data_IF_792199947539
#
_entry.id   IF_792199947539
#
_cell.length_a   1.000
_cell.length_b   1.000
_cell.length_c   1.000
_cell.angle_alpha   90.00
_cell.angle_beta   90.00
_cell.angle_gamma   90.00
#
_symmetry.space_group_name_H-M   'P 1'
#
loop_
_entity.id
_entity.type
_entity.pdbx_description
1 polymer ?
#
# COMPACT_ATOMS: atom_id res chain seq x y z
N UNK A 1 -23.80 -6.87 18.40
CA UNK A 1 -23.29 -5.13 17.92
C UNK A 1 -21.44 -5.69 16.98
N UNK A 2 -21.89 -5.62 15.99
CA UNK A 2 -20.47 -6.11 14.85
C UNK A 2 -19.74 -5.23 14.95
N UNK A 3 -18.34 -5.26 14.79
CA UNK A 3 -17.31 -4.03 14.71
C UNK A 3 -15.99 -5.20 13.95
N UNK A 4 -15.71 -4.39 12.68
CA UNK A 4 -14.74 -4.43 11.81
C UNK A 4 -13.13 -4.48 12.39
N UNK A 5 -12.81 -4.76 12.03
CA UNK A 5 -10.91 -4.38 12.36
C UNK A 5 -10.19 -4.94 11.44
N UNK A 6 -9.45 -4.03 11.02
CA UNK A 6 -8.51 -4.20 10.17
C UNK A 6 -7.03 -3.19 10.57
N UNK A 7 -5.88 -4.17 9.47
CA UNK A 7 -4.48 -3.17 9.52
C UNK A 7 -3.95 -2.81 7.83
N UNK A 8 -3.58 -1.55 7.88
CA UNK A 8 -3.32 -0.57 6.65
C UNK A 8 -2.20 -0.04 6.66
N UNK A 9 -0.90 -0.37 5.51
CA UNK A 9 0.07 0.54 5.40
C UNK A 9 0.17 1.31 4.31
N UNK A 10 0.31 2.39 4.68
CA UNK A 10 0.44 3.74 3.82
C UNK A 10 1.69 4.33 3.56
N UNK A 11 2.06 4.56 2.53
CA UNK A 11 3.55 4.79 2.34
C UNK A 11 3.49 6.56 2.51
N UNK A 12 4.28 7.36 3.22
CA UNK A 12 4.22 8.67 3.69
C UNK A 12 4.34 9.29 2.41
N UNK A 13 5.50 9.21 1.31
CA UNK A 13 5.53 9.63 0.32
C UNK A 13 4.45 10.01 -0.73
N UNK A 14 3.34 9.50 -0.84
CA UNK A 14 2.08 9.74 -1.46
C UNK A 14 2.02 8.61 -2.37
N UNK A 15 2.66 7.68 -2.56
CA UNK A 15 3.05 6.61 -3.83
C UNK A 15 2.07 5.56 -2.80
N UNK A 16 1.09 4.70 -3.86
CA UNK A 16 0.38 4.18 -3.39
C UNK A 16 1.03 2.66 -3.99
N UNK A 17 1.91 2.02 -3.07
CA UNK A 17 2.47 0.86 -3.39
C UNK A 17 2.12 -0.45 -3.86
N UNK A 18 1.69 -0.40 -5.14
CA UNK A 18 1.08 -1.86 -5.62
C UNK A 18 2.41 -2.63 -5.18
N UNK A 19 2.77 -3.79 -4.35
CA UNK A 19 3.63 -4.39 -4.09
C UNK A 19 3.60 -5.63 -5.48
N UNK A 20 5.00 -5.42 -5.78
CA UNK A 20 5.51 -6.51 -6.68
C UNK A 20 4.74 -5.69 -8.30
N UNK A 21 5.14 -4.55 -8.67
CA UNK A 21 5.17 -4.50 -9.86
C UNK A 21 6.25 -5.40 -10.84
N UNK A 22 5.94 -6.47 -11.48
CA UNK A 22 6.32 -7.41 -12.26
C UNK A 22 5.99 -7.41 -13.67
N UNK A 23 6.78 -6.35 -14.71
CA UNK A 23 6.88 -6.59 -15.97
C UNK A 23 7.48 -7.65 -16.76
N UNK A 24 6.83 -7.81 -17.61
CA UNK A 24 7.26 -9.28 -18.87
C UNK A 24 6.85 -8.63 -20.16
N UNK A 25 8.05 -8.83 -21.11
CA UNK A 25 8.36 -8.25 -22.15
C UNK A 25 8.92 -9.27 -22.92
N UNK A 26 9.07 -9.63 -24.43
CA UNK A 26 9.66 -10.42 -25.30
C UNK A 26 11.10 -9.47 -25.62
N UNK A 27 10.94 -7.96 -25.03
CA UNK A 27 11.84 -7.24 -25.66
C UNK A 27 12.61 -6.73 -24.58
N UNK A 28 14.09 -6.35 -24.07
CA UNK A 28 14.59 -5.76 -22.90
C UNK A 28 13.34 -4.35 -22.70
N UNK A 29 12.91 -4.24 -21.38
CA UNK A 29 12.10 -2.72 -21.06
C UNK A 29 13.22 -1.91 -21.38
N UNK A 30 13.43 -0.80 -22.13
CA UNK A 30 14.52 0.64 -21.81
C UNK A 30 14.12 1.69 -20.98
N UNK A 31 13.17 1.32 -19.75
CA UNK A 31 12.68 1.96 -19.15
C UNK A 31 12.30 1.02 -17.49
N UNK A 32 13.05 1.06 -16.39
CA UNK A 32 12.98 0.71 -15.62
C UNK A 32 12.50 1.36 -14.49
N UNK A 33 11.43 1.37 -14.05
CA UNK A 33 10.93 2.89 -12.60
C UNK A 33 11.99 2.29 -11.40
N UNK A 34 12.63 2.46 -11.19
CA UNK A 34 13.32 1.75 -9.77
C UNK A 34 12.13 3.10 -8.66
N UNK A 35 10.99 2.26 -8.15
CA UNK A 35 10.41 3.02 -7.08
C UNK A 35 11.56 2.68 -5.39
N UNK A 36 11.56 3.67 -4.58
CA UNK A 36 12.22 3.98 -3.37
C UNK A 36 11.69 2.57 -2.68
N UNK A 37 12.49 1.47 -2.62
CA UNK A 37 12.10 0.34 -1.43
C UNK A 37 11.73 0.45 -0.30
N UNK A 38 12.09 1.69 0.47
CA UNK A 38 12.79 1.97 1.54
C UNK A 38 11.61 3.83 2.01
N UNK A 39 10.92 3.95 1.15
CA UNK A 39 10.01 4.96 1.54
C UNK A 39 9.57 4.82 2.94
N UNK A 40 9.25 5.65 3.70
CA UNK A 40 8.67 5.83 4.89
C UNK A 40 7.15 5.39 4.94
N UNK A 41 6.74 4.26 6.13
CA UNK A 41 5.48 3.42 6.16
C UNK A 41 4.94 4.10 7.40
N UNK A 42 3.79 4.58 7.42
CA UNK A 42 3.08 4.46 8.75
C UNK A 42 1.94 3.01 8.30
N UNK A 43 2.03 2.32 9.72
CA UNK A 43 1.37 0.92 9.57
C UNK A 43 0.21 1.14 10.83
N UNK A 44 -1.49 1.64 10.44
CA UNK A 44 -2.02 1.94 10.81
C UNK A 44 -3.23 0.27 11.63
N UNK A 45 -3.89 0.69 12.58
CA UNK A 45 -4.81 0.08 13.21
C UNK A 45 -6.08 0.79 13.52
N UNK A 46 -7.43 0.16 12.50
CA UNK A 46 -8.41 0.76 12.52
C UNK A 46 -9.43 -0.31 13.25
N UNK A 47 -10.44 0.33 13.91
CA UNK A 47 -11.55 -0.39 14.02
C UNK A 47 -13.06 0.06 13.56
N UNK A 48 -14.29 -0.11 12.87
CA UNK A 48 -15.23 1.10 12.65
C UNK A 48 -16.11 0.20 13.46
N UNK A 49 -17.68 0.46 12.77
CA UNK A 49 -19.02 0.32 13.18
C UNK A 49 -20.09 1.25 12.72
N UNK A 50 -21.08 1.01 12.05
CA UNK A 50 -22.27 1.45 11.43
C UNK A 50 -22.33 3.03 11.90
N UNK A 51 -21.74 3.54 13.10
CA UNK A 51 -21.82 4.84 13.49
C UNK A 51 -20.51 5.39 14.30
N UNK A 52 -19.22 4.44 14.21
CA UNK A 52 -18.05 5.40 14.46
C UNK A 52 -17.12 4.87 13.99
N UNK A 53 -15.74 5.32 14.28
CA UNK A 53 -14.38 5.27 13.93
C UNK A 53 -14.33 4.65 15.07
N UNK A 54 -13.21 3.95 15.59
CA UNK A 54 -12.77 4.24 16.57
C UNK A 54 -10.72 3.65 16.26
#
# INVERSE_FOLDING_TARGET
>A
RIIFTDEATFYANGTVASQNSRCWSKVKPSFFFTKSRQAEKVTVWCAFQVNAII
#
